data_IF_309988449555
#
_entry.id   IF_309988449555
#
_cell.length_a   1.000
_cell.length_b   1.000
_cell.length_c   1.000
_cell.angle_alpha   90.00
_cell.angle_beta   90.00
_cell.angle_gamma   90.00
#
_symmetry.space_group_name_H-M   'P 1'
#
loop_
_entity.id
_entity.type
_entity.pdbx_description
1 polymer ?
#
# COMPACT_ATOMS: atom_id res chain seq x y z
N UNK A 1 23.12 -14.75 -40.48
CA UNK A 1 22.64 -13.81 -39.64
C UNK A 1 21.20 -13.67 -38.91
N UNK A 2 21.40 -14.83 -37.95
CA UNK A 2 20.19 -14.52 -37.07
C UNK A 2 19.94 -13.73 -36.51
N UNK A 3 18.61 -13.10 -36.90
CA UNK A 3 18.18 -11.63 -35.93
C UNK A 3 17.89 -11.67 -34.69
N UNK A 4 19.03 -11.17 -33.99
CA UNK A 4 18.66 -11.45 -32.79
C UNK A 4 17.74 -10.04 -32.48
N UNK A 5 16.03 -10.81 -32.34
CA UNK A 5 14.87 -10.07 -31.81
C UNK A 5 15.11 -9.34 -30.25
N UNK A 6 16.09 -7.69 -30.57
CA UNK A 6 15.87 -7.15 -29.56
C UNK A 6 14.64 -7.41 -28.18
N UNK A 7 14.68 -8.15 -27.57
CA UNK A 7 13.20 -8.15 -26.54
C UNK A 7 13.32 -6.38 -25.93
N UNK A 8 12.40 -5.72 -26.69
CA UNK A 8 12.02 -4.24 -26.37
C UNK A 8 11.89 -4.24 -25.00
N UNK A 9 12.69 -3.78 -23.69
CA UNK A 9 12.28 -3.74 -22.45
C UNK A 9 10.94 -2.67 -22.25
N UNK A 10 10.17 -2.97 -22.10
CA UNK A 10 8.83 -2.12 -21.87
C UNK A 10 9.45 -1.76 -20.52
N UNK A 11 8.94 -0.63 -20.54
CA UNK A 11 8.99 0.33 -19.34
C UNK A 11 7.76 -0.17 -18.36
N UNK A 12 7.94 -0.76 -17.19
CA UNK A 12 7.21 -0.98 -16.16
C UNK A 12 7.19 0.19 -15.27
N UNK A 13 7.74 0.68 -15.30
CA UNK A 13 8.43 2.21 -14.41
C UNK A 13 7.24 2.63 -13.62
N UNK A 14 6.48 2.91 -15.03
CA UNK A 14 5.49 3.95 -14.46
C UNK A 14 4.16 3.40 -14.00
N UNK A 15 3.92 2.03 -14.49
CA UNK A 15 3.12 1.40 -13.99
C UNK A 15 2.84 0.75 -12.48
N UNK A 16 4.36 0.22 -11.96
CA UNK A 16 4.54 0.36 -10.87
C UNK A 16 4.40 1.85 -9.80
N UNK A 17 4.98 2.85 -10.07
CA UNK A 17 4.67 3.88 -9.73
C UNK A 17 3.40 4.45 -9.23
N UNK A 18 2.19 3.97 -10.55
CA UNK A 18 0.41 4.34 -10.39
C UNK A 18 0.59 3.43 -9.16
N UNK A 19 0.95 1.95 -9.25
CA UNK A 19 0.31 1.17 -8.39
C UNK A 19 1.03 2.17 -6.24
N UNK A 20 2.15 2.46 -6.20
CA UNK A 20 2.79 2.84 -5.17
C UNK A 20 1.87 3.98 -4.56
N UNK A 21 1.65 4.64 -5.91
CA UNK A 21 0.86 6.24 -5.41
C UNK A 21 -0.43 5.32 -4.79
N UNK A 22 -1.16 5.15 -5.79
CA UNK A 22 -2.68 4.67 -5.36
C UNK A 22 -2.86 3.79 -4.17
N UNK A 23 -2.64 2.61 -4.23
CA UNK A 23 -2.75 1.51 -3.75
C UNK A 23 -1.65 1.25 -2.44
N UNK A 24 -0.46 1.90 -2.59
CA UNK A 24 0.35 1.89 -1.39
C UNK A 24 -0.07 2.87 -0.76
N UNK A 25 -0.73 4.23 -1.21
CA UNK A 25 -1.04 5.22 -0.31
C UNK A 25 -2.47 4.66 0.50
N UNK A 26 -3.43 3.75 -0.19
CA UNK A 26 -4.63 3.51 0.86
C UNK A 26 -3.99 2.17 1.54
N UNK A 27 -3.23 1.40 1.08
CA UNK A 27 -2.46 0.93 2.06
C UNK A 27 -2.14 1.21 3.22
N UNK A 28 -1.21 2.27 2.96
CA UNK A 28 -0.94 3.07 4.68
C UNK A 28 -1.86 3.76 5.29
N UNK A 29 -3.02 4.29 4.42
CA UNK A 29 -4.21 4.30 5.42
C UNK A 29 -4.65 3.45 5.94
N UNK A 30 -4.80 2.27 5.82
CA UNK A 30 -5.75 1.24 6.38
C UNK A 30 -5.00 0.76 7.58
N UNK A 31 -3.62 0.74 7.25
CA UNK A 31 -2.76 -0.30 8.42
C UNK A 31 -2.51 0.75 9.49
N UNK A 32 -2.31 2.48 9.29
CA UNK A 32 -2.63 3.37 10.60
C UNK A 32 -3.96 3.56 10.99
N UNK A 33 -5.07 2.78 10.12
CA UNK A 33 -6.47 2.65 10.87
C UNK A 33 -7.23 1.30 12.13
N UNK A 34 -6.34 0.94 11.29
CA UNK A 34 -6.48 -0.31 12.76
C UNK A 34 -5.51 0.14 13.87
N UNK A 35 -4.37 0.77 13.87
CA UNK A 35 -3.86 1.07 14.77
C UNK A 35 -4.16 2.49 15.41
N UNK A 36 -4.93 2.89 14.82
CA UNK A 36 -6.04 4.13 15.25
C UNK A 36 -7.25 3.92 16.09
N UNK A 37 -7.89 2.94 15.88
CA UNK A 37 -9.16 2.08 16.32
C UNK A 37 -8.64 1.33 17.48
N UNK A 38 -7.76 0.42 17.09
CA UNK A 38 -7.23 -0.93 17.76
C UNK A 38 -6.08 -1.14 18.11
N UNK A 39 -5.32 0.46 18.39
CA UNK A 39 -4.18 0.80 18.84
C UNK A 39 -4.39 1.00 20.30
N UNK A 40 -3.13 0.92 20.85
CA UNK A 40 -3.22 1.19 22.78
C UNK A 40 -4.10 2.62 22.94
N UNK A 41 -5.03 2.72 24.24
CA UNK A 41 -5.11 4.19 24.42
C UNK A 41 -6.59 4.44 23.42
N UNK A 42 -6.83 3.80 22.48
CA UNK A 42 -8.14 4.25 21.92
C UNK A 42 -7.93 5.49 21.07
N UNK A 43 -9.22 5.99 20.39
CA UNK A 43 -9.16 6.84 19.09
C UNK A 43 -8.77 8.40 19.95
N UNK A 44 -8.76 8.65 21.10
CA UNK A 44 -8.67 10.02 22.08
C UNK A 44 -7.27 9.60 22.60
N UNK A 45 -6.37 8.70 22.45
CA UNK A 45 -5.11 9.38 23.24
C UNK A 45 -4.66 10.35 22.76
N UNK A 46 -3.74 10.84 23.90
CA UNK A 46 -2.97 12.20 23.86
C UNK A 46 -1.64 11.51 22.41
N UNK A 47 -1.47 12.53 21.83
CA UNK A 47 -0.51 12.46 20.81
C UNK A 47 -0.73 11.74 19.39
N UNK A 48 -1.57 10.72 19.00
CA UNK A 48 -2.12 9.32 18.56
C UNK A 48 -2.19 10.55 17.03
N UNK A 49 -2.74 11.47 16.75
CA UNK A 49 -3.21 12.15 15.94
C UNK A 49 -2.07 12.85 15.34
N UNK A 50 -0.92 13.35 15.99
CA UNK A 50 0.60 13.64 15.18
C UNK A 50 1.17 12.43 14.95
N UNK A 51 0.98 10.94 15.70
CA UNK A 51 1.49 9.85 15.53
C UNK A 51 1.09 9.32 14.34
N UNK A 52 -0.10 9.50 13.73
CA UNK A 52 -0.83 8.65 12.34
C UNK A 52 -0.30 9.27 11.41
N UNK A 53 -0.77 10.98 11.30
CA UNK A 53 -0.30 12.01 10.53
C UNK A 53 0.95 11.64 9.94
N UNK A 54 2.49 11.49 11.34
CA UNK A 54 3.75 11.58 10.32
C UNK A 54 3.74 9.82 10.12
N UNK A 55 3.13 9.04 10.71
CA UNK A 55 3.57 7.60 10.00
C UNK A 55 2.94 7.52 8.60
N UNK A 56 2.11 8.13 7.97
CA UNK A 56 1.37 7.98 7.09
C UNK A 56 2.10 7.98 6.08
N UNK A 57 3.56 9.31 5.89
CA UNK A 57 3.99 9.63 4.76
C UNK A 57 4.82 8.39 4.77
N UNK A 58 5.58 8.13 6.00
CA UNK A 58 6.81 6.79 6.31
C UNK A 58 6.35 5.48 5.80
N UNK A 59 5.52 5.27 5.79
CA UNK A 59 4.47 3.89 5.84
C UNK A 59 4.70 4.12 4.14
N UNK A 60 3.34 5.04 3.26
CA UNK A 60 3.40 4.85 1.79
C UNK A 60 4.55 5.08 1.30
N UNK A 61 6.42 5.95 1.73
CA UNK A 61 7.03 5.81 0.90
C UNK A 61 7.43 4.65 0.67
N UNK A 62 7.81 4.07 1.74
CA UNK A 62 8.64 2.19 2.31
C UNK A 62 7.62 1.70 0.89
N UNK A 63 5.65 1.50 1.02
CA UNK A 63 5.27 0.78 0.05
C UNK A 63 5.43 1.28 -1.51
N UNK A 64 5.32 2.35 -1.66
CA UNK A 64 6.01 2.95 -2.92
C UNK A 64 7.09 2.13 -3.25
N UNK A 65 8.03 2.56 -2.90
CA UNK A 65 9.67 1.71 -2.73
C UNK A 65 9.59 0.63 -3.27
N UNK A 66 8.95 -0.33 -2.49
CA UNK A 66 8.48 -1.96 -2.26
C UNK A 66 7.89 -2.21 -4.12
N UNK A 67 7.34 -1.32 -4.80
CA UNK A 67 7.05 -1.45 -6.01
C UNK A 67 7.78 -1.58 -6.71
N UNK A 68 9.25 -1.14 -7.15
CA UNK A 68 9.76 -1.41 -7.82
C UNK A 68 10.69 -2.81 -7.33
N UNK A 69 10.57 -3.66 -6.61
CA UNK A 69 11.17 -5.13 -6.18
C UNK A 69 10.21 -6.09 -7.09
N UNK A 70 8.80 -5.70 -7.51
CA UNK A 70 8.03 -6.66 -8.51
C UNK A 70 8.79 -6.80 -9.53
N UNK A 71 8.46 -7.63 -10.33
CA UNK A 71 9.34 -8.03 -11.66
C UNK A 71 8.20 -7.32 -12.72
N UNK A 72 7.03 -7.00 -12.21
CA UNK A 72 6.18 -6.35 -13.15
C UNK A 72 4.94 -5.71 -12.57
N UNK A 73 4.66 -4.59 -13.46
CA UNK A 73 3.61 -3.58 -12.91
C UNK A 73 2.32 -4.29 -12.58
N UNK A 74 1.61 -5.44 -13.50
CA UNK A 74 0.43 -6.52 -12.88
C UNK A 74 0.55 -7.02 -11.59
N UNK A 75 2.14 -7.37 -11.26
CA UNK A 75 2.13 -8.03 -10.02
C UNK A 75 2.09 -6.96 -8.47
N UNK A 76 2.65 -6.12 -9.17
CA UNK A 76 2.37 -5.14 -8.34
C UNK A 76 1.22 -4.58 -7.96
N UNK A 77 0.06 -4.42 -8.91
CA UNK A 77 -1.54 -4.34 -8.66
C UNK A 77 -2.26 -5.14 -8.47
N UNK A 78 -1.67 -6.32 -8.07
CA UNK A 78 -2.27 -7.50 -7.70
C UNK A 78 -1.92 -7.60 -6.32
N UNK A 79 -1.32 -7.93 -6.12
CA UNK A 79 -0.49 -8.07 -4.84
C UNK A 79 -1.01 -6.59 -3.46
N UNK A 80 -0.74 -5.53 -4.07
CA UNK A 80 -0.72 -4.21 -3.65
C UNK A 80 -2.85 -4.07 -3.32
N UNK A 81 -3.15 -4.81 -4.54
CA UNK A 81 -5.00 -4.35 -4.52
C UNK A 81 -5.17 -5.68 -3.71
N UNK A 82 -5.13 -6.57 -3.74
CA UNK A 82 -5.57 -7.77 -3.18
C UNK A 82 -5.55 -7.77 -1.48
N UNK A 83 -3.98 -7.06 -1.15
CA UNK A 83 -4.10 -6.53 0.39
C UNK A 83 -4.96 -5.59 1.03
N UNK A 84 -4.96 -4.46 0.17
CA UNK A 84 -6.19 -3.26 0.48
C UNK A 84 -8.03 -4.03 0.37
N UNK A 85 -8.00 -4.62 -0.67
CA UNK A 85 -9.10 -5.57 -0.63
C UNK A 85 -9.33 -6.51 1.00
N UNK A 86 -8.17 -7.24 1.34
CA UNK A 86 -8.57 -8.05 2.71
C UNK A 86 -8.34 -6.62 3.65
N UNK A 87 -7.44 -5.77 3.76
CA UNK A 87 -7.36 -5.43 4.91
C UNK A 87 -8.97 -4.08 5.28
N UNK A 88 -9.06 -4.11 4.53
CA UNK A 88 -10.18 -3.13 4.00
C UNK A 88 -11.48 -3.95 4.66
N UNK A 89 -11.71 -5.22 3.57
CA UNK A 89 -12.87 -5.92 4.23
C UNK A 89 -12.78 -6.32 5.76
N UNK A 90 -11.72 -6.84 6.13
CA UNK A 90 -11.47 -7.39 8.25
C UNK A 90 -11.25 -5.75 8.62
N UNK A 91 -11.26 -4.84 8.16
CA UNK A 91 -11.56 -3.57 9.14
C UNK A 91 -12.98 -2.89 9.13
N UNK A 92 -13.56 -3.27 7.69
CA UNK A 92 -15.06 -3.25 8.15
C UNK A 92 -15.97 -4.45 8.60
N UNK A 93 -15.96 -5.48 8.77
CA UNK A 93 -16.35 -6.37 9.85
C UNK A 93 -15.87 -6.43 10.87
N UNK A 94 -14.61 -5.98 11.46
CA UNK A 94 -14.41 -5.82 12.59
C UNK A 94 -15.22 -4.43 13.45
N UNK A 95 -15.37 -3.82 12.64
CA UNK A 95 -16.26 -2.39 13.04
C UNK A 95 -17.58 -2.63 13.05
N UNK A 96 -18.18 -3.56 12.13
CA UNK A 96 -19.84 -3.62 12.05
C UNK A 96 -20.03 -4.52 12.88
N UNK A 97 -19.45 -4.88 13.91
CA UNK A 97 -19.13 -6.10 14.97
C UNK A 97 -19.24 -5.65 15.90
N UNK A 98 -19.06 -4.51 16.30
CA UNK A 98 -19.46 -3.54 17.09
C UNK A 98 -20.25 -2.24 17.38
#
# INVERSE_FOLDING_TARGET
>A
MTSEQRQKIQPTWLGKSLAGVLLGLALAYILIAFFAWYGPGGIDAQDKVQFNMWMIPILWLTLFSFTYLFNSARQAWLILGGANVILYSLFLLLRGGL
#
